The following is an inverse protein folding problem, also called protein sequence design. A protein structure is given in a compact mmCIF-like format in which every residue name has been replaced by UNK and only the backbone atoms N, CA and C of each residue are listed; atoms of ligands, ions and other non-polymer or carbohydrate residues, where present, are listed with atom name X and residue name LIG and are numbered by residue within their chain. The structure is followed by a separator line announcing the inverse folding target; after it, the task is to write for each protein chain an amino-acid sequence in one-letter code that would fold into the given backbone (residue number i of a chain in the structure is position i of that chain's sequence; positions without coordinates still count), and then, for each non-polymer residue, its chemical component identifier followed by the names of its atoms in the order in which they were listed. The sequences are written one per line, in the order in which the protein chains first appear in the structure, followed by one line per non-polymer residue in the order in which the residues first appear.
data_IF_623544586415
#
_entry.id   IF_623544586415
#
_cell.length_a   1.000
_cell.length_b   1.000
_cell.length_c   1.000
_cell.angle_alpha   90.00
_cell.angle_beta   90.00
_cell.angle_gamma   90.00
#
_symmetry.space_group_name_H-M   'P 1'
#
loop_
_entity.id
_entity.type
_entity.pdbx_description
1 polymer ?
#
# COMPACT_ATOMS: atom_id res chain seq x y z
N UNK A 1 29.58 5.61 -18.37
CA UNK A 1 29.21 3.64 -18.68
C UNK A 1 27.75 4.01 -18.46
N UNK A 2 26.87 3.34 -19.39
CA UNK A 2 25.83 3.07 -18.98
C UNK A 2 25.43 1.66 -18.45
N UNK A 3 24.97 2.28 -17.31
CA UNK A 3 24.56 1.00 -15.88
C UNK A 3 23.29 -0.08 -16.16
N UNK A 4 23.77 -0.44 -15.94
CA UNK A 4 22.20 -1.63 -16.14
C UNK A 4 21.15 -1.23 -15.33
N UNK A 5 19.97 -1.12 -15.41
CA UNK A 5 19.06 -0.88 -14.10
C UNK A 5 18.78 -2.07 -13.30
N UNK A 6 18.79 -1.77 -12.13
CA UNK A 6 19.35 -2.66 -11.14
C UNK A 6 17.58 -2.70 -10.11
N UNK A 7 16.76 -3.92 -10.46
CA UNK A 7 15.82 -4.16 -9.65
C UNK A 7 15.74 -5.43 -8.51
N UNK A 8 17.02 -5.35 -7.85
CA UNK A 8 17.42 -6.38 -7.08
C UNK A 8 16.80 -5.37 -5.75
N UNK A 9 16.39 -5.72 -5.01
CA UNK A 9 15.62 -6.24 -3.28
C UNK A 9 16.66 -7.09 -2.46
N UNK A 10 17.55 -7.59 -2.80
CA UNK A 10 17.85 -8.61 -1.74
C UNK A 10 18.83 -7.85 -0.70
N UNK A 11 18.85 -8.09 0.66
CA UNK A 11 19.13 -7.63 1.63
C UNK A 11 18.50 -6.64 2.06
N UNK A 12 17.05 -5.91 1.43
CA UNK A 12 16.74 -5.26 1.79
C UNK A 12 15.85 -5.36 3.36
N UNK A 13 15.80 -4.31 4.49
CA UNK A 13 14.82 -4.58 5.24
C UNK A 13 13.34 -3.92 5.07
N UNK A 14 12.24 -4.58 4.93
CA UNK A 14 10.83 -4.58 4.12
C UNK A 14 9.81 -4.61 5.21
N UNK A 15 8.88 -3.36 5.95
CA UNK A 15 8.11 -3.00 6.57
C UNK A 15 6.85 -2.79 5.86
N UNK A 16 5.83 -3.92 5.60
CA UNK A 16 4.97 -4.13 5.26
C UNK A 16 3.41 -4.11 6.53
N UNK A 17 2.65 -2.86 6.69
CA UNK A 17 1.54 -2.73 7.54
C UNK A 17 0.25 -2.95 6.18
N UNK A 18 -0.54 -3.69 7.25
CA UNK A 18 -1.73 -4.38 6.44
C UNK A 18 -1.22 -5.58 6.05
N UNK A 19 0.06 -6.29 6.14
CA UNK A 19 0.93 -7.37 5.89
C UNK A 19 -0.01 -8.66 5.84
N UNK A 20 -0.99 -9.25 6.65
CA UNK A 20 -1.70 -10.50 6.42
C UNK A 20 -2.89 -10.18 5.85
N UNK A 21 -2.85 -8.87 4.99
CA UNK A 21 -4.03 -8.98 4.28
C UNK A 21 -3.75 -9.12 2.64
N UNK A 22 -4.94 -9.48 2.02
CA UNK A 22 -4.42 -9.93 0.57
C UNK A 22 -3.53 -9.30 -0.19
N UNK A 23 -3.23 -7.67 -0.51
CA UNK A 23 -2.39 -7.11 -1.08
C UNK A 23 -0.83 -7.19 -0.47
N UNK A 24 -1.35 -6.89 1.01
CA UNK A 24 0.09 -6.95 1.72
C UNK A 24 1.10 -8.03 1.45
N UNK A 25 0.16 -9.32 1.92
CA UNK A 25 0.27 -10.96 1.99
C UNK A 25 0.92 -11.14 0.50
N UNK A 26 0.29 -10.88 -0.12
CA UNK A 26 1.37 -10.86 -2.20
C UNK A 26 2.79 -10.11 -1.99
N UNK A 27 2.75 -9.14 -1.37
CA UNK A 27 3.91 -8.14 -1.00
C UNK A 27 5.03 -8.41 -0.03
N UNK A 28 4.54 -8.98 0.83
CA UNK A 28 5.45 -9.85 1.82
C UNK A 28 5.86 -11.18 1.08
N UNK A 29 5.45 -11.59 0.47
CA UNK A 29 5.92 -13.20 0.02
C UNK A 29 6.92 -12.68 -1.45
N UNK A 30 6.51 -11.83 -2.41
CA UNK A 30 7.29 -11.28 -3.53
C UNK A 30 8.21 -10.75 -3.03
N UNK A 31 8.35 -9.81 -1.79
CA UNK A 31 9.78 -9.44 -1.29
C UNK A 31 10.87 -10.57 -0.97
N UNK A 32 10.11 -11.23 -0.12
CA UNK A 32 10.76 -12.27 0.67
C UNK A 32 11.31 -13.52 -0.83
N UNK A 33 10.67 -13.54 -1.55
CA UNK A 33 11.00 -14.58 -2.66
C UNK A 33 12.63 -13.71 -3.62
N UNK A 34 12.12 -12.35 -3.44
CA UNK A 34 13.49 -11.32 -3.79
C UNK A 34 14.39 -11.36 -2.92
N UNK A 35 14.81 -12.24 -1.87
CA UNK A 35 15.76 -11.85 -0.88
C UNK A 35 15.85 -10.76 0.23
N UNK A 36 15.00 -10.29 0.24
CA UNK A 36 14.46 -9.57 1.24
C UNK A 36 14.29 -9.62 2.46
N UNK A 37 14.36 -8.79 3.58
CA UNK A 37 13.91 -9.41 4.84
C UNK A 37 12.72 -8.36 5.09
N UNK A 38 11.79 -9.52 5.65
CA UNK A 38 10.37 -9.02 5.62
C UNK A 38 9.83 -8.81 6.94
N UNK A 39 9.33 -7.63 7.66
CA UNK A 39 8.31 -7.86 8.83
C UNK A 39 6.79 -6.95 8.22
N UNK A 40 6.32 -8.18 8.31
CA UNK A 40 4.46 -7.44 8.28
C UNK A 40 3.70 -7.11 9.65
N UNK A 41 3.34 -6.33 10.01
CA UNK A 41 2.88 -5.43 10.77
C UNK A 41 0.95 -5.47 10.56
N UNK A 42 0.34 -5.71 11.48
CA UNK A 42 -0.84 -5.80 11.45
C UNK A 42 -1.83 -5.94 12.88
N UNK A 43 -2.92 -6.08 13.12
CA UNK A 43 -4.08 -6.15 14.01
C UNK A 43 -4.26 -7.60 14.75
N UNK A 44 -3.79 -8.59 13.63
CA UNK A 44 -4.16 -10.06 13.48
C UNK A 44 -2.84 -10.51 13.01
N UNK A 45 -2.34 -11.64 13.57
CA UNK A 45 -1.06 -12.68 13.21
C UNK A 45 -1.74 -13.04 11.87
N UNK A 46 -1.17 -13.55 11.29
CA UNK A 46 -0.80 -13.88 9.64
C UNK A 46 -1.95 -15.26 9.82
N UNK A 47 -2.09 -15.54 9.00
CA UNK A 47 -3.21 -17.09 8.69
C UNK A 47 -1.91 -18.23 8.99
N UNK A 48 -2.35 -19.47 9.13
CA UNK A 48 -1.15 -20.24 9.08
C UNK A 48 -0.86 -20.68 8.25
N UNK A 49 0.76 -21.34 7.93
CA UNK A 49 1.62 -21.38 6.49
C UNK A 49 1.73 -20.48 6.09
N UNK A 50 1.96 -19.26 6.59
CA UNK A 50 2.80 -18.14 6.45
C UNK A 50 4.56 -18.73 6.33
N UNK A 51 5.09 -17.75 5.52
CA UNK A 51 6.65 -18.31 5.80
C UNK A 51 6.90 -17.57 6.80
N UNK A 52 7.69 -19.38 7.60
CA UNK A 52 8.07 -18.83 8.77
C UNK A 52 9.34 -17.29 9.15
N UNK A 53 9.62 -17.01 8.14
CA UNK A 53 11.04 -15.90 7.48
C UNK A 53 10.19 -15.00 7.55
N UNK A 54 8.90 -14.51 7.36
CA UNK A 54 8.68 -13.26 7.38
C UNK A 54 8.11 -12.96 9.49
N UNK A 55 8.81 -11.89 9.40
CA UNK A 55 8.94 -11.54 11.18
C UNK A 55 7.13 -10.75 11.12
N UNK A 56 6.54 -11.16 11.97
CA UNK A 56 5.35 -10.52 12.48
C UNK A 56 5.49 -9.66 13.73
N UNK A 57 4.79 -8.19 13.18
CA UNK A 57 4.68 -7.53 14.76
C UNK A 57 3.12 -6.64 14.68
N UNK A 58 2.88 -7.32 15.82
CA UNK A 58 1.22 -6.37 16.32
C UNK A 58 1.16 -4.92 16.32
N UNK A 59 0.10 -4.43 15.63
CA UNK A 59 0.27 -3.11 15.56
C UNK A 59 -1.31 -2.37 14.77
N UNK A 60 -1.69 -1.48 15.58
CA UNK A 60 -2.19 -0.97 15.38
C UNK A 60 -1.90 0.71 14.70
N UNK A 61 -2.15 0.82 12.99
CA UNK A 61 -1.63 1.87 12.46
C UNK A 61 -2.42 3.70 12.99
N UNK A 62 -3.30 2.99 13.74
CA UNK A 62 -3.80 4.67 13.95
C UNK A 62 -3.39 4.91 15.34
N UNK A 63 -2.82 4.33 16.23
CA UNK A 63 -1.63 4.39 17.46
C UNK A 63 -0.47 5.18 17.57
N UNK A 64 -0.18 6.54 17.66
CA UNK A 64 0.85 6.80 17.90
C UNK A 64 2.04 6.45 18.57
N UNK A 65 1.90 5.82 19.42
CA UNK A 65 2.38 5.29 20.76
C UNK A 65 2.91 3.72 20.28
N UNK A 66 2.21 2.85 19.70
CA UNK A 66 2.50 1.68 19.03
C UNK A 66 2.99 1.68 17.89
N UNK A 67 2.66 2.46 17.15
CA UNK A 67 4.30 3.29 15.58
C UNK A 67 5.51 3.59 16.40
N UNK A 68 5.40 4.35 16.95
CA UNK A 68 6.34 5.11 17.76
C UNK A 68 6.96 4.16 18.76
N UNK A 69 6.70 3.03 19.39
CA UNK A 69 7.26 2.06 19.99
C UNK A 69 8.05 0.51 18.96
N UNK A 70 7.59 0.75 17.80
CA UNK A 70 7.79 -0.14 16.38
C UNK A 70 8.90 0.38 15.65
N UNK A 71 8.79 2.25 15.81
CA UNK A 71 10.12 2.68 15.08
C UNK A 71 11.41 2.42 16.15
N UNK A 72 11.01 2.68 17.49
CA UNK A 72 12.37 2.51 18.68
C UNK A 72 13.08 1.66 18.08
N UNK A 73 12.35 0.17 18.08
CA UNK A 73 13.05 -1.11 18.31
C UNK A 73 13.83 -1.34 16.51
N UNK A 74 13.16 -0.39 15.63
CA UNK A 74 13.17 -1.45 14.44
C UNK A 74 15.30 -0.67 14.27
N UNK A 75 16.30 -1.74 13.82
CA UNK A 75 17.32 -1.47 13.87
C UNK A 75 17.51 -1.18 12.74
N UNK A 76 17.05 -1.83 11.19
CA UNK A 76 16.99 -1.14 10.28
C UNK A 76 16.30 -0.92 9.15
N UNK A 77 15.45 -0.23 8.51
CA UNK A 77 14.67 -0.30 6.85
C UNK A 77 15.10 0.39 6.15
N UNK A 78 14.91 -0.42 4.75
CA UNK A 78 15.04 0.36 3.69
C UNK A 78 13.62 0.90 2.88
N UNK A 79 12.66 -0.18 3.13
CA UNK A 79 11.32 0.31 2.17
C UNK A 79 10.41 0.15 3.48
N UNK A 80 9.34 1.25 3.66
CA UNK A 80 8.18 1.10 3.95
C UNK A 80 6.68 1.02 3.44
N UNK A 81 6.02 -0.04 3.49
CA UNK A 81 4.80 -0.02 2.75
C UNK A 81 3.43 0.24 3.16
N UNK A 82 2.83 0.53 2.98
CA UNK A 82 1.25 1.20 4.24
C UNK A 82 0.29 0.20 3.29
N UNK A 83 -0.09 -0.73 3.70
CA UNK A 83 -0.81 -1.44 2.61
C UNK A 83 -2.27 -1.54 3.73
N UNK A 84 -2.24 -1.66 5.37
CA UNK A 84 -3.32 -1.66 6.11
C UNK A 84 -4.51 -0.63 5.53
N UNK A 85 -5.48 -1.32 5.85
CA UNK A 85 -7.08 -0.10 5.64
C UNK A 85 -8.03 -1.30 5.54
N UNK A 86 -9.34 -0.58 5.79
CA UNK A 86 -10.81 -1.26 5.24
C UNK A 86 -11.27 -0.56 4.43
N UNK A 87 -12.28 -1.05 3.70
CA UNK A 87 -13.87 -0.10 3.26
C UNK A 87 -14.81 -0.41 4.54
N UNK A 88 -15.60 0.68 4.24
CA UNK A 88 -16.89 0.77 5.57
C UNK A 88 -17.89 0.92 4.41
N UNK A 89 -17.95 1.44 3.20
CA UNK A 89 -19.15 1.86 2.15
C UNK A 89 -19.99 2.45 2.07
N UNK A 90 -21.30 2.06 2.66
CA UNK A 90 -22.02 3.20 2.97
C UNK A 90 -22.43 3.74 4.66
N UNK A 91 -21.84 2.75 5.08
CA UNK A 91 -21.57 3.58 6.37
C UNK A 91 -20.83 4.31 6.82
N UNK A 92 -20.15 4.95 5.13
CA UNK A 92 -18.66 6.19 5.57
C UNK A 92 -19.68 7.51 5.35
N UNK A 93 -21.47 7.55 5.52
CA UNK A 93 -21.62 8.72 5.21
C UNK A 93 -21.76 8.97 6.76
N UNK A 94 -21.30 8.25 7.53
CA UNK A 94 -21.52 8.21 9.35
C UNK A 94 -20.59 9.36 9.59
N UNK A 95 -20.17 10.44 9.93
CA UNK A 95 -19.01 10.91 10.31
C UNK A 95 -17.85 10.35 11.10
N UNK A 96 -17.90 9.81 11.94
CA UNK A 96 -17.47 8.73 13.07
C UNK A 96 -16.80 7.56 12.16
N UNK A 97 -17.36 7.20 11.41
CA UNK A 97 -16.77 6.07 10.21
C UNK A 97 -16.17 6.64 9.48
N UNK A 98 -15.96 8.20 8.28
CA UNK A 98 -15.96 8.50 8.26
C UNK A 98 -13.84 8.92 8.24
N UNK A 99 -14.42 9.32 9.39
CA UNK A 99 -13.04 9.63 10.45
C UNK A 99 -11.84 8.82 10.35
N UNK A 100 -13.31 7.76 10.91
CA UNK A 100 -11.86 6.25 10.72
C UNK A 100 -11.17 5.69 9.55
N UNK A 101 -11.90 5.84 8.76
CA UNK A 101 -11.01 5.56 6.99
C UNK A 101 -10.30 6.63 6.81
N UNK A 102 -10.57 7.78 7.16
CA UNK A 102 -9.18 8.62 6.77
C UNK A 102 -8.04 8.32 7.89
N UNK A 103 -8.50 8.25 9.05
CA UNK A 103 -7.59 7.92 9.88
C UNK A 103 -6.76 6.99 9.42
N UNK A 104 -7.05 5.62 9.57
CA UNK A 104 -6.64 4.34 8.72
C UNK A 104 -5.80 4.58 7.63
N UNK A 105 -6.05 5.50 7.00
CA UNK A 105 -5.72 5.62 5.30
C UNK A 105 -4.83 6.70 5.00
N UNK A 106 -5.14 7.83 5.47
CA UNK A 106 -4.22 9.07 5.15
C UNK A 106 -3.47 9.24 6.45
N UNK A 107 -4.08 9.26 7.17
CA UNK A 107 -3.53 10.11 8.81
C UNK A 107 -2.10 8.86 9.18
N UNK A 108 -2.79 7.78 9.12
CA UNK A 108 -1.44 6.58 9.29
C UNK A 108 -0.50 6.58 8.38
N UNK A 109 -0.52 6.94 6.82
CA UNK A 109 0.48 7.34 5.71
C UNK A 109 1.56 8.54 6.50
N UNK A 110 0.77 10.02 6.84
CA UNK A 110 1.74 10.52 7.79
C UNK A 110 2.58 10.09 8.66
N UNK A 111 2.06 9.41 9.52
CA UNK A 111 2.25 8.92 11.20
C UNK A 111 3.13 8.17 10.87
N UNK A 112 3.19 7.34 10.25
CA UNK A 112 4.22 6.18 9.62
C UNK A 112 5.47 6.85 8.89
N UNK A 113 5.26 7.56 8.04
CA UNK A 113 6.40 8.28 7.07
C UNK A 113 7.29 9.28 8.59
N UNK A 114 6.57 10.05 9.10
CA UNK A 114 7.61 10.71 10.67
C UNK A 114 8.08 9.50 11.85
N UNK A 115 7.66 8.27 11.92
CA UNK A 115 8.14 7.52 13.11
C UNK A 115 9.10 6.91 12.45
N UNK A 116 9.47 6.51 10.61
CA UNK A 116 10.50 5.51 10.18
C UNK A 116 11.13 6.61 9.41
N UNK A 117 11.03 8.04 9.06
CA UNK A 117 12.21 9.01 8.61
C UNK A 117 13.39 8.82 8.63
N UNK A 118 13.61 8.64 10.31
CA UNK A 118 15.29 8.58 10.51
C UNK A 118 15.90 6.94 10.11
N UNK A 119 14.80 6.26 9.90
CA UNK A 119 15.23 4.38 9.46
C UNK A 119 15.82 4.60 7.69
N UNK A 120 14.84 5.09 7.12
CA UNK A 120 14.96 5.68 5.60
C UNK A 120 15.84 6.76 5.14
N UNK A 121 16.08 7.62 6.16
CA UNK A 121 17.73 8.36 5.96
C UNK A 121 19.04 7.65 5.65
N UNK A 122 18.64 6.60 7.09
CA UNK A 122 19.74 6.13 7.04
C UNK A 122 20.10 5.19 6.27
N UNK A 123 19.14 4.28 4.89
CA UNK A 123 19.30 3.41 4.08
C UNK A 123 19.43 4.30 2.73
N UNK A 124 18.89 5.84 2.89
CA UNK A 124 18.46 6.07 1.65
C UNK A 124 17.25 5.42 0.81
N UNK A 125 16.22 4.97 1.91
CA UNK A 125 15.09 4.26 1.73
C UNK A 125 13.95 4.84 0.89
N UNK A 126 13.27 4.28 0.95
CA UNK A 126 11.54 5.01 0.19
C UNK A 126 10.33 3.98 1.17
N UNK A 127 9.47 4.83 0.80
CA UNK A 127 8.37 4.84 1.52
C UNK A 127 6.87 4.65 0.10
N UNK A 128 6.44 3.24 0.17
CA UNK A 128 5.27 3.12 -1.33
C UNK A 128 4.16 3.39 -0.58
N UNK A 129 3.32 4.22 -0.62
CA UNK A 129 1.52 4.79 -0.55
C UNK A 129 0.86 3.76 -1.50
N UNK A 130 -0.09 3.06 -0.62
CA UNK A 130 -1.25 2.83 -1.67
C UNK A 130 -2.26 3.44 -1.85
N UNK A 131 -2.18 3.87 -2.82
CA UNK A 131 -3.83 4.55 -3.31
C UNK A 131 -4.75 4.12 -3.76
N UNK A 132 -5.31 4.21 -4.78
CA UNK A 132 -6.83 3.61 -5.62
C UNK A 132 -7.11 3.93 -6.56
N UNK A 133 -7.60 3.29 -7.40
CA UNK A 133 -8.35 3.99 -8.42
C UNK A 133 -9.23 4.77 -8.07
N UNK A 134 -9.69 4.33 -6.96
CA UNK A 134 -11.23 5.25 -6.32
C UNK A 134 -10.41 6.96 -5.99
N UNK A 135 -8.89 7.47 -6.55
CA UNK A 135 -8.58 8.82 -6.08
C UNK A 135 -9.00 9.63 -7.21
N UNK A 136 -9.17 8.45 -8.09
CA UNK A 136 -9.12 9.31 -9.40
C UNK A 136 -10.98 9.60 -10.25
N UNK A 137 -11.76 8.75 -9.62
CA UNK A 137 -13.14 9.07 -9.73
C UNK A 137 -14.32 8.63 -8.31
N UNK A 138 -14.99 9.45 -8.43
CA UNK A 138 -16.15 9.83 -7.42
C UNK A 138 -16.81 8.44 -7.46
N UNK A 139 -16.89 7.96 -5.75
CA UNK A 139 -17.34 6.36 -5.66
C UNK A 139 -18.55 6.85 -4.84
N UNK A 140 -20.11 6.70 -5.15
CA UNK A 140 -21.04 6.98 -4.55
C UNK A 140 -21.39 6.05 -3.09
N UNK A 141 -20.73 4.34 -2.95
CA UNK A 141 -20.67 3.74 -1.98
C UNK A 141 -20.20 4.19 -1.29
N UNK A 142 -18.95 4.65 -1.09
CA UNK A 142 -16.69 4.77 -0.66
C UNK A 142 -16.85 6.02 -0.18
N UNK A 143 -17.71 7.21 -0.13
CA UNK A 143 -17.19 8.87 0.00
C UNK A 143 -16.36 8.90 1.31
N UNK A 144 -15.80 8.12 2.26
CA UNK A 144 -13.96 8.33 3.49
C UNK A 144 -13.53 7.60 2.42
N UNK A 145 -13.43 6.33 1.70
CA UNK A 145 -12.40 5.98 1.13
C UNK A 145 -11.64 6.65 -0.11
N UNK A 146 -12.68 7.29 -0.57
CA UNK A 146 -12.48 7.75 -2.09
C UNK A 146 -11.36 9.08 -1.70
N UNK A 147 -12.15 9.69 -0.80
CA UNK A 147 -11.02 11.30 0.05
C UNK A 147 -10.05 10.86 0.55
N UNK A 148 -9.92 9.71 1.31
CA UNK A 148 -8.33 9.25 1.94
C UNK A 148 -7.76 8.99 0.28
N UNK A 149 -8.10 7.77 -0.25
CA UNK A 149 -7.10 7.80 -1.28
C UNK A 149 -6.84 8.71 -2.49
N UNK A 150 -7.54 9.79 -2.79
CA UNK A 150 -7.51 11.03 -2.88
C UNK A 150 -6.36 11.66 -2.52
N UNK A 151 -6.63 12.19 -0.80
CA UNK A 151 -5.29 12.68 -0.11
C UNK A 151 -4.11 11.62 0.04
N UNK A 152 -4.23 10.52 -0.32
CA UNK A 152 -3.09 9.56 -0.30
C UNK A 152 -2.09 10.14 -1.40
N UNK A 153 -2.82 10.21 -2.75
CA UNK A 153 -1.66 10.90 -3.92
C UNK A 153 -1.25 12.17 -3.93
N UNK A 154 -2.18 12.98 -2.88
CA UNK A 154 -1.78 14.37 -2.68
C UNK A 154 -0.16 14.51 -1.62
N UNK A 155 -0.29 13.67 -0.96
CA UNK A 155 0.42 13.22 0.62
C UNK A 155 1.34 12.65 0.20
N UNK A 156 1.54 11.78 -1.03
CA UNK A 156 2.88 11.27 -1.53
C UNK A 156 3.99 12.38 -2.34
N UNK A 157 3.07 13.19 -3.19
CA UNK A 157 3.54 14.29 -3.72
C UNK A 157 4.61 15.71 -2.37
N UNK A 158 3.37 15.63 -1.47
CA UNK A 158 4.13 16.30 -0.31
C UNK A 158 5.20 16.00 0.30
N UNK A 159 5.52 14.57 0.65
CA UNK A 159 6.14 14.04 1.05
C UNK A 159 7.35 13.58 0.63
N UNK A 160 7.12 13.62 -0.66
CA UNK A 160 8.21 12.91 -1.95
C UNK A 160 9.30 14.75 -1.99
N UNK A 161 8.74 15.73 -1.42
CA UNK A 161 9.05 17.06 -1.81
C UNK A 161 9.97 17.04 -0.03
N UNK A 162 9.03 17.18 0.59
CA UNK A 162 9.82 17.27 1.91
C UNK A 162 10.53 16.87 2.42
N UNK A 163 10.86 15.23 2.19
CA UNK A 163 12.32 14.18 2.42
C UNK A 163 13.40 14.02 1.27
N UNK A 164 12.93 14.69 0.58
CA UNK A 164 14.38 14.58 -0.71
C UNK A 164 15.39 14.91 -0.17
N UNK A 165 15.85 16.14 0.74
CA UNK A 165 16.88 16.49 1.22
C UNK A 165 17.82 15.08 1.99
N UNK A 166 16.58 14.11 3.12
CA UNK A 166 17.12 12.95 3.74
C UNK A 166 17.55 11.83 2.65
N UNK A 167 17.20 11.85 1.21
CA UNK A 167 17.74 11.07 -0.10
C UNK A 167 16.49 9.99 0.14
N UNK A 168 15.34 10.22 0.85
CA UNK A 168 13.83 9.04 0.88
C UNK A 168 13.59 9.32 -0.18
N UNK A 169 12.60 8.57 -1.15
CA UNK A 169 11.87 8.38 -1.83
C UNK A 169 10.46 7.95 -1.73
N UNK A 170 9.61 8.76 -1.94
CA UNK A 170 8.13 8.72 -1.35
C UNK A 170 7.29 8.80 -2.68
N UNK A 171 6.66 7.28 -2.90
CA UNK A 171 5.54 7.06 -4.32
C UNK A 171 4.53 6.40 -4.19
N UNK A 172 3.68 6.02 -5.00
CA UNK A 172 2.18 5.71 -4.35
C UNK A 172 1.68 4.26 -5.29
N UNK A 173 1.14 3.45 -5.09
CA UNK A 173 0.77 1.99 -6.28
C UNK A 173 -0.84 2.59 -6.24
N UNK A 174 -1.59 2.60 -7.09
CA UNK A 174 -2.69 3.29 -7.43
C UNK A 174 -3.95 1.49 -7.96
N UNK A 175 -3.78 0.49 -7.10
CA UNK A 175 -4.96 -0.78 -7.51
C UNK A 175 -6.11 0.04 -7.93
N UNK A 176 -6.03 -1.26 -8.59
CA UNK A 176 -7.71 -1.49 -9.43
C UNK A 176 -8.53 -2.58 -8.56
N UNK A 177 -9.24 -3.04 -9.49
CA UNK A 177 -9.46 -4.12 -8.74
C UNK A 177 -9.26 -5.48 -8.71
N UNK A 178 -8.87 -5.55 -7.61
CA UNK A 178 -8.04 -7.00 -7.32
C UNK A 178 -8.89 -8.21 -6.43
N UNK A 179 -8.22 -9.15 -6.75
CA UNK A 179 -9.15 -9.55 -5.83
C UNK A 179 -8.72 -10.02 -4.22
N UNK A 180 -9.25 -9.58 -3.50
CA UNK A 180 -8.52 -9.85 -2.07
C UNK A 180 -10.08 -10.05 -1.26
N UNK A 181 -9.84 -10.04 0.29
CA UNK A 181 -10.96 -10.20 1.02
C UNK A 181 -11.93 -9.14 0.93
N UNK A 182 -11.75 -7.60 0.76
CA UNK A 182 -12.04 -6.70 0.81
C UNK A 182 -13.49 -6.71 -0.44
N UNK A 183 -13.04 -7.16 -1.73
CA UNK A 183 -13.81 -7.45 -2.90
C UNK A 183 -14.55 -9.05 -2.97
N UNK A 184 -14.02 -9.41 -1.83
CA UNK A 184 -14.69 -11.13 -1.93
C UNK A 184 -16.38 -10.88 -2.52
N UNK A 185 -17.60 -10.17 -1.69
CA UNK A 185 -18.40 -10.23 -1.72
C UNK A 185 -19.19 -9.44 -3.08
N UNK A 186 -18.15 -8.46 -3.32
CA UNK A 186 -19.05 -7.94 -4.70
C UNK A 186 -18.28 -8.97 -5.75
N UNK A 187 -17.32 -9.91 -5.86
CA UNK A 187 -16.81 -10.87 -6.97
C UNK A 187 -18.16 -11.90 -6.63
N UNK A 188 -18.16 -12.27 -5.63
CA UNK A 188 -18.90 -13.84 -5.24
C UNK A 188 -20.52 -13.53 -4.92
N UNK A 189 -21.22 -12.45 -3.93
CA UNK A 189 -23.02 -12.45 -3.65
C UNK A 189 -23.49 -11.91 -5.38
N UNK A 190 -24.74 -12.66 -5.50
CA UNK A 190 -25.39 -12.56 -6.94
C UNK A 190 -25.96 -11.05 -6.46
N UNK A 191 -26.30 -10.54 -4.70
CA UNK A 191 -26.48 -9.14 -5.23
C UNK A 191 -26.30 -7.99 -5.99
N UNK A 192 -24.45 -8.62 -6.06
CA UNK A 192 -23.77 -7.32 -6.16
C UNK A 192 -23.26 -7.61 -7.99
N UNK A 193 -23.66 -8.59 -8.52
CA UNK A 193 -23.90 -8.97 -10.21
C UNK A 193 -24.06 -7.88 -10.93
N UNK A 194 -25.08 -6.96 -11.09
CA UNK A 194 -24.64 -5.04 -11.59
C UNK A 194 -23.59 -4.77 -11.70
N UNK A 195 -23.36 -4.78 -10.45
CA UNK A 195 -22.21 -3.90 -10.32
C UNK A 195 -20.89 -4.38 -10.37
N UNK A 196 -20.87 -5.81 -10.11
CA UNK A 196 -19.94 -6.38 -10.94
C UNK A 196 -19.39 -6.26 -12.27
N UNK A 197 -20.91 -6.47 -13.12
CA UNK A 197 -20.81 -6.62 -14.47
C UNK A 197 -20.17 -4.90 -14.99
N UNK A 198 -20.65 -3.71 -14.30
CA UNK A 198 -20.38 -2.52 -15.13
C UNK A 198 -18.55 -1.84 -14.91
N UNK A 199 -18.11 -2.97 -13.17
CA UNK A 199 -16.83 -2.74 -13.04
C UNK A 199 -16.43 -3.87 -14.33
N UNK A 200 -16.28 -4.75 -14.59
CA UNK A 200 -15.75 -5.42 -15.52
C UNK A 200 -15.56 -5.43 -17.17
N UNK A 201 -16.80 -4.38 -17.41
CA UNK A 201 -16.86 -4.01 -18.81
C UNK A 201 -16.07 -2.74 -19.16
N UNK A 202 -15.83 -2.10 -17.46
CA UNK A 202 -14.59 -0.80 -17.61
C UNK A 202 -12.81 -1.31 -17.69
N UNK A 203 -13.13 -2.21 -17.20
CA UNK A 203 -12.03 -3.28 -17.72
C UNK A 203 -11.54 -3.56 -18.88
N UNK A 204 -10.55 -3.15 -19.48
CA UNK A 204 -10.50 -3.58 -20.90
C UNK A 204 -10.18 -5.10 -20.80
N UNK A 205 -9.34 -6.01 -20.28
CA UNK A 205 -8.94 -7.09 -19.97
C UNK A 205 -10.26 -7.75 -19.71
N UNK A 206 -11.31 -7.04 -18.69
CA UNK A 206 -12.39 -7.85 -18.37
C UNK A 206 -12.37 -8.56 -17.22
N UNK A 207 -11.43 -8.42 -16.37
CA UNK A 207 -10.92 -9.47 -15.46
C UNK A 207 -10.18 -8.40 -14.06
N UNK A 208 -10.37 -9.10 -13.28
CA UNK A 208 -9.67 -8.73 -11.90
C UNK A 208 -8.43 -9.02 -11.72
N UNK A 209 -7.59 -8.32 -11.37
CA UNK A 209 -6.10 -9.03 -10.95
C UNK A 209 -5.94 -9.48 -9.82
N UNK A 210 -5.03 -10.38 -9.81
CA UNK A 210 -4.93 -11.01 -8.20
C UNK A 210 -3.70 -10.00 -7.67
N UNK A 211 -3.65 -9.97 -6.54
CA UNK A 211 -2.95 -9.36 -5.75
C UNK A 211 -1.48 -9.48 -5.67
N UNK A 212 -0.85 -10.72 -6.41
CA UNK A 212 0.68 -11.15 -6.92
C UNK A 212 0.62 -9.83 -8.52
N UNK A 213 0.00 -9.06 -9.04
CA UNK A 213 0.01 -8.95 -10.41
C UNK A 213 0.62 -7.18 -9.93
N UNK A 214 0.48 -6.51 -8.99
CA UNK A 214 0.76 -5.61 -8.09
C UNK A 214 2.30 -5.20 -7.83
N UNK A 215 3.48 -6.50 -7.30
CA UNK A 215 4.35 -6.66 -6.63
C UNK A 215 5.38 -6.42 -7.75
N UNK A 216 5.52 -6.50 -8.81
CA UNK A 216 6.33 -6.09 -9.63
C UNK A 216 6.60 -4.49 -9.68
N UNK A 217 5.19 -3.71 -9.45
CA UNK A 217 5.51 -2.47 -9.20
C UNK A 217 6.50 -1.89 -8.13
N UNK A 218 5.99 -2.51 -7.20
CA UNK A 218 6.47 -2.32 -5.48
C UNK A 218 7.72 -2.65 -5.34
N UNK A 219 8.30 -4.07 -6.11
CA UNK A 219 9.64 -4.42 -6.06
C UNK A 219 11.19 -3.02 -6.95
N UNK A 220 9.99 -2.45 -7.99
CA UNK A 220 10.36 -1.51 -9.05
C UNK A 220 10.80 -0.34 -8.49
N UNK A 221 9.72 0.24 -6.92
CA UNK A 221 9.66 1.38 -6.80
C UNK A 221 10.71 1.11 -5.45
N UNK A 222 10.87 0.10 -5.22
CA UNK A 222 11.66 0.00 -4.17
C UNK A 222 13.38 0.07 -4.31
N UNK A 223 13.86 -0.21 -5.66
CA UNK A 223 14.65 -1.17 -6.29
C UNK A 223 15.41 0.68 -6.66
N UNK A 224 17.02 0.14 -6.79
CA UNK A 224 17.74 1.21 -7.58
C UNK A 224 16.83 1.53 -9.02
N UNK A 225 16.17 1.01 -9.49
CA UNK A 225 15.99 1.14 -11.26
C UNK A 225 15.16 2.43 -11.01
N UNK A 226 14.49 2.63 -9.85
CA UNK A 226 13.61 3.71 -9.55
C UNK A 226 13.80 5.21 -9.14
N UNK A 227 15.28 5.17 -9.00
CA UNK A 227 16.29 6.49 -8.35
C UNK A 227 15.95 7.46 -8.17
N UNK A 228 15.08 8.20 -9.65
CA UNK A 228 14.51 9.40 -10.30
C UNK A 228 13.08 9.34 -10.47
N UNK A 229 12.67 8.61 -9.82
CA UNK A 229 11.25 8.44 -9.57
C UNK A 229 10.68 8.65 -8.33
N UNK A 230 9.87 9.53 -8.01
CA UNK A 230 9.56 10.48 -7.02
C UNK A 230 8.36 11.07 -6.95
N UNK A 231 7.35 10.99 -5.70
CA UNK A 231 6.01 11.45 -6.11
C UNK A 231 5.23 11.38 -7.18
N UNK A 232 5.85 10.36 -7.86
CA UNK A 232 4.47 9.84 -8.69
C UNK A 232 3.42 8.24 -7.83
N UNK A 233 2.19 8.60 -8.24
CA UNK A 233 1.61 7.44 -8.01
C UNK A 233 1.24 6.59 -9.25
N UNK A 234 1.33 5.21 -9.58
CA UNK A 234 1.37 4.67 -10.49
C UNK A 234 0.30 3.83 -10.37
N UNK A 235 -0.54 3.62 -11.20
CA UNK A 235 -1.93 2.72 -11.88
C UNK A 235 -1.70 1.21 -12.00
N UNK A 236 -1.88 0.75 -11.49
CA UNK A 236 -2.04 -1.15 -11.87
C UNK A 236 -3.04 -1.40 -11.27
N UNK A 237 -3.94 -1.11 -12.53
CA UNK A 237 -5.47 -1.57 -12.70
C UNK A 237 -6.24 -1.48 -14.36
N UNK A 238 -5.13 -2.49 -15.09
CA UNK A 238 -5.34 -3.32 -16.37
C UNK A 238 -5.84 -2.20 -17.28
N UNK A 239 -5.74 -0.82 -16.74
CA UNK A 239 -6.45 0.17 -17.92
C UNK A 239 -8.11 0.67 -17.45
N UNK A 240 -8.22 0.68 -16.41
CA UNK A 240 -9.45 0.77 -15.52
C UNK A 240 -9.67 2.41 -15.48
N UNK A 241 -8.48 3.20 -15.32
CA UNK A 241 -8.48 4.73 -15.29
C UNK A 241 -8.41 4.92 -16.49
N UNK A 242 -7.76 4.52 -17.09
CA UNK A 242 -7.42 4.82 -19.07
C UNK A 242 -8.44 4.75 -19.75
N UNK A 243 -9.82 4.11 -19.50
CA UNK A 243 -11.24 4.03 -20.54
C UNK A 243 -12.41 5.20 -19.38
#
# INVERSE_FOLDING_TARGET
MATTPDFSVAGKHVLITGGTGGIGSAFAKAFLDHGAHVIVADLAPPKDGTDPRIRFEQLDVRDDSEVGALAARAEKLDVVIHCAGRIARLEEYKPEVFKDILDIHLVANLRLANAFRPHLKASNGCLINIASVHAYFGVSRSPGYSAAKTGVVSLTKSLAIAFVEDGIRVNAIAPGWIKTEMTRALRENSEFSELRNKVLARIPGGQWADAEDLAGAAIFLASAASKFINGVTIPVDGGYSAS
#
